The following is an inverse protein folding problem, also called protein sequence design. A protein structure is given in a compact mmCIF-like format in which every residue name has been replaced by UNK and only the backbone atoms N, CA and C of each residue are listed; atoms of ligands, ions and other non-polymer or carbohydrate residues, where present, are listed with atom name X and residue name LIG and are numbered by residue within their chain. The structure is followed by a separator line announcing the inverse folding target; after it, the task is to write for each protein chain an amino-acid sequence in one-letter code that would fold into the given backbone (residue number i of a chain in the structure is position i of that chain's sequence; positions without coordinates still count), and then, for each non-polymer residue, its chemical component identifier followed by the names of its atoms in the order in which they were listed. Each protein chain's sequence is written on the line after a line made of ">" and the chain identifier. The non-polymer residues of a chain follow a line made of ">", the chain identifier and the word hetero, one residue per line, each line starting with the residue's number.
data_IF_116852603569
#
_entry.id   IF_116852603569
#
_cell.length_a   1.000
_cell.length_b   1.000
_cell.length_c   1.000
_cell.angle_alpha   90.00
_cell.angle_beta   90.00
_cell.angle_gamma   90.00
#
_symmetry.space_group_name_H-M   'P 1'
#
loop_
_entity.id
_entity.type
_entity.pdbx_description
1 polymer ?
#
# COMPACT_ATOMS: atom_id res chain seq x y z
N UNK A 1 27.36 6.42 -39.60
CA UNK A 1 27.73 5.25 -38.74
C UNK A 1 26.33 4.82 -37.46
N UNK A 2 26.38 3.49 -37.33
CA UNK A 2 25.60 3.00 -36.55
C UNK A 2 26.04 3.41 -34.87
N UNK A 3 25.33 4.25 -34.30
CA UNK A 3 25.48 4.56 -33.06
C UNK A 3 25.62 3.01 -32.17
N UNK A 4 27.07 2.82 -32.11
CA UNK A 4 27.15 1.40 -31.07
C UNK A 4 26.47 1.57 -30.05
N UNK A 5 26.29 2.63 -29.18
CA UNK A 5 25.75 2.62 -27.77
C UNK A 5 24.14 2.13 -27.32
N UNK A 6 23.79 2.39 -28.61
CA UNK A 6 22.18 2.22 -28.35
C UNK A 6 21.63 0.74 -28.76
N UNK A 7 20.80 0.19 -27.47
CA UNK A 7 20.74 -1.26 -27.44
C UNK A 7 19.95 -1.14 -28.40
N UNK A 8 19.68 -2.37 -29.24
CA UNK A 8 18.49 -3.04 -30.48
C UNK A 8 17.11 -3.73 -29.21
N UNK A 9 16.39 -3.55 -29.95
CA UNK A 9 15.04 -3.76 -29.24
C UNK A 9 15.06 -5.12 -28.94
N UNK A 10 15.47 -6.05 -29.20
CA UNK A 10 15.70 -7.60 -28.77
C UNK A 10 16.85 -6.96 -27.62
N UNK A 11 17.58 -6.37 -27.31
CA UNK A 11 18.27 -6.60 -26.57
C UNK A 11 17.74 -5.82 -25.25
N UNK A 12 16.89 -4.74 -25.42
CA UNK A 12 16.24 -3.86 -24.44
C UNK A 12 14.85 -4.98 -23.97
N UNK A 13 13.71 -5.99 -24.52
CA UNK A 13 13.17 -6.62 -24.08
C UNK A 13 13.70 -7.73 -23.34
N UNK A 14 15.03 -8.41 -23.43
CA UNK A 14 16.01 -9.42 -22.64
C UNK A 14 16.67 -8.59 -21.63
N UNK A 15 16.81 -7.18 -21.67
CA UNK A 15 17.52 -6.76 -20.55
C UNK A 15 16.05 -6.69 -19.12
N UNK A 16 15.12 -6.21 -19.94
CA UNK A 16 13.95 -5.89 -19.46
C UNK A 16 13.47 -7.56 -18.91
N UNK A 17 13.32 -8.54 -19.89
CA UNK A 17 13.04 -9.78 -18.83
C UNK A 17 13.72 -10.22 -17.75
N UNK A 18 15.15 -9.74 -17.92
CA UNK A 18 15.90 -10.23 -16.93
C UNK A 18 16.18 -9.28 -15.89
N UNK A 19 16.07 -8.19 -15.98
CA UNK A 19 15.44 -6.99 -14.61
C UNK A 19 13.93 -6.93 -13.81
N UNK A 20 13.40 -8.07 -15.01
CA UNK A 20 12.25 -8.23 -14.86
C UNK A 20 12.48 -9.72 -13.24
N UNK A 21 12.67 -10.67 -13.82
CA UNK A 21 13.02 -11.77 -13.37
C UNK A 21 14.18 -11.01 -12.03
N UNK A 22 14.22 -10.41 -11.62
CA UNK A 22 15.30 -9.54 -10.69
C UNK A 22 14.68 -8.77 -9.88
N UNK A 23 13.06 -8.78 -9.93
CA UNK A 23 12.12 -7.98 -9.43
C UNK A 23 12.30 -9.12 -8.62
N UNK A 24 12.99 -8.69 -7.07
CA UNK A 24 13.12 -9.24 -5.45
C UNK A 24 11.16 -9.95 -5.50
N UNK A 25 10.97 -11.02 -5.45
CA UNK A 25 10.00 -11.84 -5.14
C UNK A 25 9.36 -11.33 -3.91
N UNK A 26 7.86 -11.30 -4.67
CA UNK A 26 7.35 -10.63 -3.23
C UNK A 26 7.31 -11.76 -2.25
N UNK A 27 7.73 -11.88 -1.03
CA UNK A 27 7.67 -13.12 -0.52
C UNK A 27 6.46 -12.73 0.22
N UNK A 28 5.68 -14.25 -0.13
CA UNK A 28 4.36 -14.54 0.16
C UNK A 28 4.32 -14.68 1.74
N UNK A 29 3.84 -14.85 2.10
CA UNK A 29 3.04 -15.40 4.34
C UNK A 29 3.79 -16.89 3.90
N UNK A 30 4.00 -17.50 3.47
CA UNK A 30 3.90 -19.00 3.16
C UNK A 30 5.95 -18.67 3.35
N UNK A 31 6.32 -17.94 2.35
CA UNK A 31 7.80 -17.62 2.47
C UNK A 31 8.23 -16.93 3.66
N UNK A 32 7.43 -16.08 4.11
CA UNK A 32 8.14 -15.64 5.80
C UNK A 32 8.00 -16.32 6.59
N UNK A 33 7.10 -17.37 7.04
CA UNK A 33 7.11 -18.73 7.45
C UNK A 33 7.67 -19.75 7.97
N UNK A 34 8.25 -20.37 6.44
CA UNK A 34 9.84 -20.74 6.40
C UNK A 34 10.87 -20.62 6.75
N UNK A 35 11.01 -18.89 6.55
CA UNK A 35 11.96 -18.51 6.85
C UNK A 35 11.93 -18.37 8.85
N UNK A 36 10.35 -18.19 9.32
CA UNK A 36 10.57 -18.06 10.42
C UNK A 36 10.50 -19.11 11.24
N UNK A 37 10.20 -20.77 10.76
CA UNK A 37 9.98 -21.61 11.02
C UNK A 37 12.10 -22.16 10.97
N UNK A 38 12.53 -21.38 10.09
CA UNK A 38 13.90 -21.91 9.86
C UNK A 38 14.92 -21.24 10.83
N UNK A 39 14.82 -19.79 11.36
CA UNK A 39 15.02 -19.21 12.49
C UNK A 39 14.74 -19.36 13.65
N UNK A 40 13.49 -20.17 14.17
CA UNK A 40 12.93 -20.51 14.59
C UNK A 40 12.71 -22.29 15.02
N UNK A 41 13.41 -22.93 15.01
CA UNK A 41 13.55 -24.31 14.62
C UNK A 41 12.45 -24.83 15.63
N UNK A 42 12.64 -24.08 17.11
CA UNK A 42 11.98 -24.73 18.38
C UNK A 42 10.15 -24.47 18.40
N UNK A 43 9.98 -23.73 17.33
CA UNK A 43 8.80 -23.25 17.39
C UNK A 43 7.84 -24.62 16.75
N UNK A 44 6.59 -24.81 17.53
CA UNK A 44 5.68 -26.06 17.13
C UNK A 44 4.55 -24.94 16.71
N UNK A 45 3.98 -23.99 16.08
CA UNK A 45 3.62 -23.38 15.33
C UNK A 45 3.24 -23.88 14.07
N UNK A 46 2.27 -24.08 13.97
CA UNK A 46 1.56 -24.84 12.15
C UNK A 46 1.84 -23.21 11.36
N UNK A 47 1.72 -23.99 10.21
CA UNK A 47 1.65 -22.59 9.01
C UNK A 47 0.41 -22.01 9.17
N UNK A 48 -0.97 -22.49 9.56
CA UNK A 48 -2.36 -21.90 9.59
C UNK A 48 -2.66 -21.57 10.80
N UNK A 49 -1.91 -21.75 12.17
CA UNK A 49 -1.68 -21.09 13.45
C UNK A 49 -1.23 -19.31 12.74
N UNK A 50 0.18 -19.56 12.27
CA UNK A 50 0.44 -18.65 11.88
C UNK A 50 -0.31 -17.32 10.92
N UNK A 51 -1.03 -18.19 9.84
CA UNK A 51 -1.61 -17.11 8.76
C UNK A 51 -2.40 -16.36 10.03
N UNK A 52 -3.49 -17.70 10.60
CA UNK A 52 -4.70 -16.78 11.47
C UNK A 52 -4.27 -15.57 12.17
N UNK A 53 -2.70 -16.01 13.04
CA UNK A 53 -2.37 -14.76 13.75
C UNK A 53 -2.20 -13.74 12.97
N UNK A 54 -1.56 -13.75 12.20
CA UNK A 54 -0.99 -12.62 11.51
C UNK A 54 -2.01 -12.08 11.02
N UNK A 55 -3.41 -13.28 9.82
CA UNK A 55 -4.16 -12.07 9.30
C UNK A 55 -5.22 -11.41 10.12
N UNK A 56 -5.38 -12.07 11.47
CA UNK A 56 -6.32 -11.31 12.41
C UNK A 56 -5.22 -9.92 12.97
N UNK A 57 -4.12 -10.09 13.05
CA UNK A 57 -2.98 -8.46 13.51
C UNK A 57 -3.27 -8.18 12.65
N UNK A 58 -3.23 -8.30 11.22
CA UNK A 58 -3.22 -7.23 10.09
C UNK A 58 -4.80 -6.93 10.52
N UNK A 59 -5.56 -7.11 10.04
CA UNK A 59 -6.99 -7.10 10.38
C UNK A 59 -7.46 -5.90 11.36
N UNK A 60 -7.15 -6.06 12.52
CA UNK A 60 -7.16 -5.35 13.98
C UNK A 60 -6.27 -4.35 13.76
N UNK A 61 -4.93 -3.99 13.60
CA UNK A 61 -4.07 -2.54 12.76
C UNK A 61 -4.47 -1.83 11.74
N UNK A 62 -4.88 -2.01 10.91
CA UNK A 62 -5.73 -1.58 9.87
C UNK A 62 -7.18 -0.74 10.14
N UNK A 63 -7.92 -1.62 11.02
CA UNK A 63 -9.10 -1.31 11.24
C UNK A 63 -8.65 0.10 12.14
N UNK A 64 -7.97 -0.18 13.39
CA UNK A 64 -7.57 0.88 13.93
C UNK A 64 -6.85 1.66 13.77
N UNK A 65 -6.04 1.60 12.66
CA UNK A 65 -5.86 3.13 11.81
C UNK A 65 -6.81 3.45 11.59
N UNK A 66 -8.11 2.90 10.39
CA UNK A 66 -8.74 3.52 9.77
C UNK A 66 -9.54 4.36 10.69
N UNK A 67 -9.95 3.90 12.09
CA UNK A 67 -11.35 4.52 12.62
C UNK A 67 -10.53 5.85 13.40
N UNK A 68 -9.09 5.23 14.13
CA UNK A 68 -8.69 6.68 15.04
C UNK A 68 -7.91 7.41 14.16
N UNK A 69 -7.32 7.01 12.68
CA UNK A 69 -6.65 8.02 12.32
C UNK A 69 -5.04 8.40 12.61
N UNK A 70 -4.64 7.81 13.51
CA UNK A 70 -3.87 7.60 14.19
C UNK A 70 -2.31 7.35 13.47
N UNK A 71 -1.43 7.61 13.85
CA UNK A 71 -0.07 7.86 13.14
C UNK A 71 0.68 6.47 13.92
N UNK A 72 0.69 5.64 13.48
CA UNK A 72 1.73 4.12 14.51
C UNK A 72 3.22 4.01 13.71
N UNK A 73 4.07 4.00 14.83
CA UNK A 73 5.00 3.82 14.74
C UNK A 73 5.57 2.27 14.40
N UNK A 74 6.35 2.00 13.54
CA UNK A 74 6.48 0.50 13.31
C UNK A 74 6.94 0.00 13.92
N UNK A 75 7.94 -1.05 14.38
CA UNK A 75 8.90 -1.90 14.96
C UNK A 75 10.32 -2.23 14.05
N UNK A 76 11.19 -2.35 15.22
CA UNK A 76 12.60 -1.84 14.24
C UNK A 76 13.09 -0.75 13.56
N UNK A 77 12.17 0.21 14.07
CA UNK A 77 12.63 1.54 12.70
C UNK A 77 12.09 1.56 11.47
N UNK A 78 10.84 1.15 11.64
CA UNK A 78 10.78 1.00 9.46
C UNK A 78 9.88 1.95 9.49
N UNK A 79 9.78 2.85 10.36
CA UNK A 79 9.00 4.15 10.04
C UNK A 79 7.89 4.12 10.22
N UNK A 80 6.69 5.05 10.25
CA UNK A 80 5.46 5.61 10.50
C UNK A 80 4.56 5.06 9.42
N UNK A 81 3.33 4.28 9.92
CA UNK A 81 2.34 4.12 8.80
C UNK A 81 0.71 5.18 9.47
N UNK A 82 0.12 5.19 8.63
CA UNK A 82 -1.15 6.42 8.85
C UNK A 82 -1.91 5.75 7.54
N UNK A 83 -3.50 6.72 7.87
CA UNK A 83 -3.99 7.09 6.65
C UNK A 83 -4.08 8.48 6.07
N UNK A 84 -3.69 9.32 5.37
CA UNK A 84 -3.39 10.49 4.62
C UNK A 84 -4.44 11.17 4.09
N UNK A 85 -5.42 12.23 4.20
CA UNK A 85 -5.93 12.86 3.50
C UNK A 85 -5.52 13.74 2.44
N UNK A 86 -5.67 13.42 0.77
CA UNK A 86 -4.80 14.51 -0.04
C UNK A 86 -6.21 15.18 -0.80
N UNK A 87 -5.72 16.14 -1.13
CA UNK A 87 -6.97 16.78 -1.60
C UNK A 87 -6.50 16.06 -3.02
N UNK A 88 -8.24 16.06 -3.85
CA UNK A 88 -8.03 15.83 -5.31
C UNK A 88 -7.35 17.16 -6.30
N UNK A 89 -6.89 16.67 -7.70
CA UNK A 89 -6.39 17.64 -8.28
C UNK A 89 -7.22 17.49 -9.34
N UNK A 90 -8.01 18.92 -9.60
CA UNK A 90 -8.81 19.18 -10.80
C UNK A 90 -10.40 18.18 -10.28
N UNK A 91 -11.27 18.24 -11.69
CA UNK A 91 -12.51 17.29 -11.19
C UNK A 91 -11.99 15.91 -12.37
N UNK A 92 -12.91 15.17 -11.90
CA UNK A 92 -12.73 14.00 -12.39
C UNK A 92 -14.35 13.64 -13.61
N UNK A 93 -13.98 13.26 -14.64
CA UNK A 93 -15.37 13.10 -15.47
C UNK A 93 -15.97 11.70 -14.58
N UNK A 94 -16.97 12.26 -14.48
CA UNK A 94 -17.94 10.10 -14.24
C UNK A 94 -18.11 9.52 -15.59
N UNK A 95 -17.01 8.90 -15.94
CA UNK A 95 -17.25 8.05 -17.41
C UNK A 95 -18.18 6.87 -17.27
N UNK A 96 -18.92 6.58 -15.79
CA UNK A 96 -19.84 5.94 -16.02
C UNK A 96 -20.99 6.16 -17.02
N UNK A 97 -21.75 7.69 -16.24
CA UNK A 97 -22.63 8.67 -16.46
C UNK A 97 -22.07 8.43 -18.57
N UNK A 98 -20.90 8.79 -18.84
CA UNK A 98 -21.06 9.50 -19.95
C UNK A 98 -20.93 8.23 -20.98
N UNK A 99 -20.66 7.05 -20.50
CA UNK A 99 -20.69 6.10 -21.25
C UNK A 99 -22.28 5.93 -21.82
N UNK A 100 -22.69 6.22 -20.90
CA UNK A 100 -24.52 6.01 -21.05
C UNK A 100 -25.28 6.71 -21.41
N UNK A 101 -25.04 8.25 -21.31
CA UNK A 101 -25.52 9.61 -21.68
C UNK A 101 -24.78 10.96 -22.57
N UNK A 102 -23.56 10.36 -22.84
CA UNK A 102 -22.88 11.07 -24.06
C UNK A 102 -22.44 12.46 -23.04
N UNK A 103 -22.84 12.78 -21.97
CA UNK A 103 -22.87 14.11 -20.98
C UNK A 103 -21.49 14.05 -20.14
N UNK A 104 -20.99 15.11 -19.84
CA UNK A 104 -19.72 15.06 -19.22
C UNK A 104 -19.91 15.98 -18.13
N UNK A 105 -20.50 14.89 -16.93
CA UNK A 105 -20.87 15.29 -15.70
C UNK A 105 -19.29 14.86 -15.10
N UNK A 106 -19.46 16.37 -13.82
CA UNK A 106 -18.40 16.15 -12.94
C UNK A 106 -18.46 14.90 -11.80
N UNK A 107 -17.65 14.22 -11.13
CA UNK A 107 -17.65 13.39 -10.30
C UNK A 107 -17.49 13.92 -8.93
N UNK A 108 -18.19 14.79 -8.15
CA UNK A 108 -18.53 15.31 -6.94
C UNK A 108 -18.27 14.21 -5.66
N UNK A 109 -17.05 13.93 -5.29
CA UNK A 109 -16.86 13.08 -4.24
C UNK A 109 -17.57 14.25 -2.99
N UNK A 110 -18.86 13.63 -2.61
CA UNK A 110 -19.79 14.42 -2.03
C UNK A 110 -19.27 14.27 0.11
N UNK A 111 -19.23 13.08 0.03
CA UNK A 111 -18.98 12.18 1.27
C UNK A 111 -16.93 12.59 2.00
N UNK A 112 -16.79 13.24 0.96
CA UNK A 112 -15.04 13.98 1.59
C UNK A 112 -14.43 15.00 0.76
N UNK A 113 -15.89 16.19 0.67
CA UNK A 113 -15.66 17.29 0.45
C UNK A 113 -13.85 17.51 -1.02
N UNK A 114 -13.71 16.41 -1.73
CA UNK A 114 -12.70 16.71 -2.36
C UNK A 114 -11.35 16.23 -1.96
N UNK A 115 -11.71 15.55 -1.00
CA UNK A 115 -10.41 14.84 -0.24
C UNK A 115 -10.39 13.85 -0.88
N UNK A 116 -9.04 12.61 -0.57
CA UNK A 116 -9.13 11.07 -0.73
C UNK A 116 -8.25 10.77 0.28
N UNK A 117 -8.49 9.52 0.83
CA UNK A 117 -7.53 9.13 1.56
C UNK A 117 -6.59 8.17 1.33
N UNK A 118 -5.66 7.94 1.84
CA UNK A 118 -4.77 6.90 1.02
C UNK A 118 -3.72 6.17 2.61
N UNK A 119 -3.60 5.25 2.59
CA UNK A 119 -2.19 4.56 3.55
C UNK A 119 -1.23 5.04 2.82
N UNK A 120 -0.67 5.17 3.99
CA UNK A 120 0.96 5.89 3.84
C UNK A 120 1.96 5.63 5.02
N UNK A 121 2.46 5.01 4.51
CA UNK A 121 4.19 4.41 4.97
C UNK A 121 5.08 4.88 4.78
N UNK A 122 5.58 6.25 5.74
CA UNK A 122 6.23 7.21 5.71
C UNK A 122 8.05 6.47 6.08
N UNK A 123 8.56 6.35 5.02
CA UNK A 123 9.53 5.69 5.10
C UNK A 123 11.11 7.05 5.50
N UNK A 124 10.75 8.10 5.32
CA UNK A 124 12.03 9.14 5.23
C UNK A 124 12.63 9.56 6.52
N UNK A 125 11.51 9.36 7.72
CA UNK A 125 12.16 9.79 8.88
C UNK A 125 13.49 9.69 9.43
N UNK A 126 14.18 10.13 9.44
CA UNK A 126 16.00 10.45 9.58
C UNK A 126 15.90 9.41 10.99
N UNK A 127 15.38 9.95 11.43
CA UNK A 127 15.44 9.20 13.25
C UNK A 127 14.42 7.85 13.32
N UNK A 128 14.04 7.34 12.22
CA UNK A 128 14.08 5.35 11.89
C UNK A 128 14.00 4.91 10.57
N UNK A 129 15.57 5.12 10.59
CA UNK A 129 16.03 5.31 9.24
C UNK A 129 16.54 3.26 9.22
N UNK A 130 16.37 2.48 9.52
CA UNK A 130 17.04 1.41 9.76
C UNK A 130 16.90 0.89 8.06
N UNK A 131 18.12 1.17 7.51
CA UNK A 131 17.81 0.69 5.92
C UNK A 131 18.26 -0.30 5.40
N UNK A 132 18.53 -0.92 6.65
CA UNK A 132 18.70 -2.84 5.91
C UNK A 132 17.64 -4.13 6.30
N UNK A 133 16.15 -3.63 6.85
CA UNK A 133 15.23 -3.71 7.24
C UNK A 133 14.03 -3.63 5.96
N UNK A 134 14.46 -2.21 5.68
CA UNK A 134 12.79 -1.70 4.46
C UNK A 134 12.60 -2.48 3.40
N UNK A 135 13.41 -3.06 3.18
CA UNK A 135 13.67 -4.02 0.98
C UNK A 135 12.70 -5.21 1.75
N UNK A 136 12.91 -5.97 3.19
CA UNK A 136 12.26 -7.27 3.56
C UNK A 136 10.55 -6.89 4.09
N UNK A 137 10.20 -5.48 4.00
CA UNK A 137 8.44 -5.43 4.43
C UNK A 137 8.12 -4.07 3.42
N UNK A 138 6.74 -4.76 3.28
CA UNK A 138 6.11 -3.95 2.21
C UNK A 138 4.76 -4.23 2.73
N UNK A 139 4.16 -2.73 3.50
CA UNK A 139 3.24 -1.89 3.36
C UNK A 139 1.65 -1.81 3.11
N UNK A 140 1.55 -3.07 2.05
CA UNK A 140 0.60 -2.71 1.22
C UNK A 140 -0.67 -3.00 1.85
N UNK A 141 -2.08 -1.95 1.70
CA UNK A 141 -3.32 -2.08 1.50
C UNK A 141 -3.59 -2.86 0.88
N UNK A 142 -4.88 -4.12 0.89
CA UNK A 142 -4.96 -5.23 -0.05
C UNK A 142 -6.35 -4.40 -0.38
N UNK A 143 -7.17 -5.12 -1.32
CA UNK A 143 -8.50 -4.71 -2.11
C UNK A 143 -9.97 -4.56 -0.69
N UNK A 144 -9.85 -5.54 -0.15
CA UNK A 144 -10.41 -5.30 0.96
C UNK A 144 -10.30 -4.15 1.96
N UNK A 145 -9.29 -4.40 2.46
CA UNK A 145 -9.06 -3.11 3.70
C UNK A 145 -9.26 -1.60 2.86
N UNK A 146 -8.88 -1.29 1.54
CA UNK A 146 -9.15 0.19 0.85
C UNK A 146 -11.05 0.52 0.62
N UNK A 147 -11.54 -1.16 0.81
CA UNK A 147 -12.82 -0.95 0.55
C UNK A 147 -13.62 -0.30 2.00
N UNK A 148 -13.14 -1.49 3.39
CA UNK A 148 -13.31 -1.11 4.40
C UNK A 148 -13.31 0.56 5.00
N UNK A 149 -11.94 1.06 4.12
CA UNK A 149 -11.74 2.54 4.20
C UNK A 149 -12.70 3.58 3.39
N UNK A 150 -13.09 2.87 2.67
CA UNK A 150 -13.99 4.09 2.19
C UNK A 150 -15.49 3.86 2.27
N UNK A 151 -16.03 2.58 2.95
CA UNK A 151 -16.98 2.60 4.12
C UNK A 151 -17.06 3.60 5.06
N UNK A 152 -15.34 3.23 5.93
CA UNK A 152 -15.58 4.01 7.21
C UNK A 152 -16.15 5.88 6.60
N UNK A 153 -14.88 6.03 5.63
CA UNK A 153 -15.25 7.62 5.17
C UNK A 153 -16.65 8.30 4.83
N UNK A 154 -17.45 7.00 4.36
CA UNK A 154 -18.61 7.27 3.83
C UNK A 154 -19.68 7.46 5.07
N UNK A 155 -19.51 6.39 5.97
CA UNK A 155 -20.65 6.05 6.58
C UNK A 155 -20.01 7.21 8.35
N UNK A 156 -18.81 7.25 8.37
CA UNK A 156 -18.33 7.67 9.53
C UNK A 156 -17.71 9.06 9.44
N UNK A 157 -18.06 9.41 8.21
CA UNK A 157 -16.85 10.30 7.85
C UNK A 157 -15.18 10.77 8.52
N UNK A 158 -14.48 9.64 8.59
CA UNK A 158 -13.30 9.46 9.05
C UNK A 158 -12.36 10.28 8.66
N UNK A 159 -12.10 10.92 7.38
CA UNK A 159 -11.86 11.68 6.55
C UNK A 159 -10.89 12.67 7.41
N UNK A 160 -12.07 13.58 8.43
CA UNK A 160 -11.29 14.11 8.99
C UNK A 160 -10.30 14.11 10.20
N UNK A 161 -9.91 12.73 10.46
CA UNK A 161 -9.06 12.54 11.67
C UNK A 161 -7.45 12.30 10.63
N UNK A 162 -7.57 11.92 9.65
CA UNK A 162 -6.37 11.98 8.54
C UNK A 162 -5.48 12.99 8.41
N UNK A 163 -4.32 13.09 9.20
CA UNK A 163 -3.49 13.82 8.73
C UNK A 163 -3.44 14.62 7.27
N UNK A 164 -3.36 15.71 6.96
CA UNK A 164 -3.29 16.74 5.85
C UNK A 164 -2.01 16.17 5.32
N UNK A 165 -1.47 15.93 3.86
CA UNK A 165 -0.49 15.77 3.32
C UNK A 165 -0.25 16.32 2.31
N UNK A 166 0.26 17.73 2.47
CA UNK A 166 1.17 18.32 0.66
C UNK A 166 2.24 17.61 0.58
N UNK A 167 2.05 17.29 -0.91
CA UNK A 167 3.08 17.11 -1.56
C UNK A 167 3.41 18.09 -2.91
#
# INVERSE_FOLDING_TARGET
>A
MLDKTKKTRSEIVEWNRIAHKKVHPQLTQKDVYENYIKEYPESEITYEEYKKVITQFNWYFMNYVIYTGFTILLPFFLGTFSVIRKASKGYKIDFHHFKTTGERKKHYNKHSERYYARFYWNKSSKRYHNRWFKHLFLFKSNRLIRADLAKAIKNHNTIYKYQYYET
#
